data_IF_316013005007
#
_entry.id   IF_316013005007
#
_cell.length_a   1.000
_cell.length_b   1.000
_cell.length_c   1.000
_cell.angle_alpha   90.00
_cell.angle_beta   90.00
_cell.angle_gamma   90.00
#
_symmetry.space_group_name_H-M   'P 1'
#
loop_
_entity.id
_entity.type
_entity.pdbx_description
1 polymer ?
#
# COMPACT_ATOMS: atom_id res chain seq x y z
N UNK A 1 -34.47 -17.80 19.03
CA UNK A 1 -33.52 -17.75 18.11
C UNK A 1 -34.24 -16.84 16.47
N UNK A 2 -33.30 -15.60 16.52
CA UNK A 2 -33.61 -15.13 15.88
C UNK A 2 -32.71 -15.48 14.39
N UNK A 3 -33.58 -15.40 13.56
CA UNK A 3 -33.60 -16.18 12.30
C UNK A 3 -32.68 -15.25 11.28
N UNK A 4 -31.65 -15.42 10.51
CA UNK A 4 -30.49 -14.77 9.66
C UNK A 4 -31.23 -14.43 8.38
N UNK A 5 -31.26 -12.99 8.54
CA UNK A 5 -31.69 -12.26 7.07
C UNK A 5 -30.82 -12.32 6.05
N UNK A 6 -30.77 -13.38 5.34
CA UNK A 6 -29.47 -13.94 4.29
C UNK A 6 -29.37 -12.45 3.46
N UNK A 7 -30.75 -12.40 2.98
CA UNK A 7 -30.75 -10.67 2.11
C UNK A 7 -29.93 -9.44 2.83
N UNK A 8 -30.42 -8.77 4.12
CA UNK A 8 -29.81 -7.76 4.56
C UNK A 8 -28.52 -8.11 4.83
N UNK A 9 -28.04 -9.23 5.60
CA UNK A 9 -26.60 -9.62 5.89
C UNK A 9 -25.74 -9.62 4.55
N UNK A 10 -26.55 -9.95 3.52
CA UNK A 10 -25.57 -9.88 2.32
C UNK A 10 -25.29 -8.82 1.65
N UNK A 11 -26.04 -7.79 1.58
CA UNK A 11 -25.54 -6.39 1.34
C UNK A 11 -25.12 -5.61 2.43
N UNK A 12 -24.78 -6.08 3.33
CA UNK A 12 -23.81 -5.50 4.74
C UNK A 12 -22.67 -6.41 4.31
N UNK A 13 -22.25 -7.47 3.86
CA UNK A 13 -21.46 -8.22 3.67
C UNK A 13 -20.60 -7.40 2.22
N UNK A 14 -21.12 -7.39 1.20
CA UNK A 14 -20.77 -6.84 0.10
C UNK A 14 -20.11 -5.55 0.23
N UNK A 15 -20.99 -5.05 0.62
CA UNK A 15 -20.57 -3.29 1.33
C UNK A 15 -19.15 -3.40 1.62
N UNK A 16 -18.81 -4.06 2.90
CA UNK A 16 -17.29 -4.27 3.69
C UNK A 16 -16.62 -5.00 2.37
N UNK A 17 -16.79 -5.86 1.57
CA UNK A 17 -15.79 -6.60 0.81
C UNK A 17 -15.56 -6.04 -0.31
N UNK A 18 -15.93 -4.43 -0.59
CA UNK A 18 -15.50 -3.13 -1.11
C UNK A 18 -14.21 -3.03 -0.77
N UNK A 19 -13.11 -3.59 0.64
CA UNK A 19 -12.05 -3.16 0.97
C UNK A 19 -11.26 -3.74 0.12
N UNK A 20 -11.46 -5.39 -0.30
CA UNK A 20 -10.49 -6.16 -1.73
C UNK A 20 -10.39 -5.60 -2.90
N UNK A 21 -11.24 -4.76 -3.54
CA UNK A 21 -11.37 -3.77 -4.56
C UNK A 21 -10.04 -2.60 -4.71
N UNK A 22 -10.63 -2.01 -3.26
CA UNK A 22 -8.86 -0.56 -2.91
C UNK A 22 -7.89 -1.61 -3.10
N UNK A 23 -7.81 -2.84 -2.42
CA UNK A 23 -6.17 -3.54 -2.07
C UNK A 23 -6.00 -3.55 -3.88
N UNK A 24 -7.25 -4.61 -4.14
CA UNK A 24 -6.88 -4.58 -5.61
C UNK A 24 -6.36 -3.21 -6.80
N UNK A 25 -7.29 -2.20 -6.91
CA UNK A 25 -6.58 -1.19 -7.49
C UNK A 25 -5.00 -0.99 -7.07
N UNK A 26 -4.59 -0.70 -6.03
CA UNK A 26 -3.40 -0.67 -5.31
C UNK A 26 -2.08 -1.29 -6.09
N UNK A 27 -2.36 -2.61 -6.11
CA UNK A 27 -2.02 -4.25 -6.29
C UNK A 27 -1.49 -4.12 -7.66
N UNK A 28 -2.58 -3.98 -8.41
CA UNK A 28 -2.47 -3.99 -9.75
C UNK A 28 -2.03 -2.92 -10.60
N UNK A 29 -1.51 -1.49 -9.78
CA UNK A 29 -0.77 -0.76 -10.30
C UNK A 29 0.17 -1.02 -10.81
N UNK A 30 0.65 -1.88 -9.80
CA UNK A 30 2.31 -2.06 -9.75
C UNK A 30 2.29 -3.28 -10.36
N UNK A 31 0.99 -4.23 -11.12
CA UNK A 31 1.37 -5.55 -11.81
C UNK A 31 1.54 -6.66 -11.04
N UNK A 32 1.32 -6.27 -9.75
CA UNK A 32 0.84 -7.51 -8.74
C UNK A 32 0.04 -7.88 -8.02
N UNK A 33 -1.22 -7.95 -8.73
CA UNK A 33 -2.46 -8.31 -8.42
C UNK A 33 -2.50 -10.08 -8.20
N UNK A 34 -2.73 -10.93 -7.60
CA UNK A 34 -2.69 -12.30 -7.72
C UNK A 34 -3.45 -12.80 -8.88
N UNK A 35 -4.78 -12.92 -8.76
CA UNK A 35 -5.62 -13.13 -10.10
C UNK A 35 -5.14 -12.67 -11.31
N UNK A 36 -4.70 -11.56 -11.80
CA UNK A 36 -4.07 -11.11 -12.83
C UNK A 36 -3.51 -9.89 -12.92
N UNK A 37 -1.51 -11.29 -12.63
CA UNK A 37 -0.74 -10.36 -12.46
C UNK A 37 -0.48 -10.04 -13.65
N UNK A 38 0.37 -8.92 -13.83
CA UNK A 38 1.03 -8.06 -15.50
C UNK A 38 2.51 -8.06 -15.32
N UNK A 39 3.07 -9.12 -15.59
CA UNK A 39 4.53 -8.68 -15.75
C UNK A 39 5.02 -7.95 -16.39
N UNK A 40 5.10 -7.65 -17.41
CA UNK A 40 4.72 -6.19 -18.16
C UNK A 40 5.40 -4.81 -17.19
N UNK A 41 4.06 -4.40 -16.33
CA UNK A 41 3.83 -3.73 -15.89
C UNK A 41 4.59 -3.60 -14.63
N UNK A 42 4.58 -5.02 -14.02
CA UNK A 42 5.45 -5.12 -12.58
C UNK A 42 6.98 -4.83 -13.41
N UNK A 43 7.85 -5.05 -14.27
CA UNK A 43 9.01 -5.16 -14.90
C UNK A 43 9.59 -3.92 -14.93
N UNK A 44 8.47 -3.05 -15.93
CA UNK A 44 8.45 -1.38 -16.15
C UNK A 44 8.61 -0.79 -14.70
N UNK A 45 7.53 -0.90 -14.02
CA UNK A 45 7.24 0.41 -12.32
C UNK A 45 8.42 -0.67 -11.82
N UNK A 46 9.11 -1.80 -11.39
CA UNK A 46 9.98 -1.86 -10.42
C UNK A 46 11.59 -1.85 -10.91
N UNK A 47 11.81 -2.10 -12.52
CA UNK A 47 12.91 -1.45 -12.93
C UNK A 47 13.31 -0.17 -12.77
N UNK A 48 12.16 0.53 -13.43
CA UNK A 48 12.24 2.08 -12.70
C UNK A 48 12.50 2.60 -11.73
N UNK A 49 11.78 2.00 -10.59
CA UNK A 49 11.83 2.07 -8.72
C UNK A 49 13.65 1.30 -9.13
N UNK A 50 14.48 0.54 -9.54
CA UNK A 50 15.20 -0.23 -9.02
C UNK A 50 16.27 0.85 -10.09
N UNK A 51 15.84 1.54 -10.84
CA UNK A 51 16.96 2.28 -11.46
C UNK A 51 17.38 3.90 -11.10
N UNK A 52 16.30 4.17 -10.16
CA UNK A 52 15.79 5.84 -9.76
C UNK A 52 16.62 5.19 -8.01
N UNK A 53 16.71 3.91 -7.58
CA UNK A 53 17.28 3.37 -6.06
C UNK A 53 18.65 3.25 -6.47
N UNK A 54 18.85 3.09 -7.58
CA UNK A 54 20.62 3.05 -8.21
C UNK A 54 20.84 4.22 -7.86
N UNK A 55 20.94 5.62 -9.13
CA UNK A 55 20.82 6.75 -8.75
C UNK A 55 21.19 7.36 -7.60
N UNK A 56 20.15 7.05 -6.69
CA UNK A 56 20.26 7.56 -5.20
C UNK A 56 21.20 7.08 -4.60
N UNK A 57 21.84 5.77 -4.68
CA UNK A 57 23.22 5.50 -4.37
C UNK A 57 24.11 5.86 -4.70
N UNK A 58 23.91 5.64 -6.27
CA UNK A 58 25.56 6.69 -6.29
C UNK A 58 25.58 7.91 -5.90
N UNK A 59 24.52 9.00 -5.93
CA UNK A 59 24.07 10.02 -5.41
C UNK A 59 24.96 10.18 -3.43
N UNK A 60 24.93 9.24 -2.96
CA UNK A 60 25.37 9.57 -1.65
C UNK A 60 26.76 8.83 -1.65
N UNK A 61 27.68 7.99 -2.87
CA UNK A 61 28.91 7.75 -2.66
C UNK A 61 29.55 8.94 -3.18
N UNK A 62 29.21 9.34 -3.96
CA UNK A 62 29.84 10.99 -4.48
C UNK A 62 29.85 11.82 -3.47
N UNK A 63 29.42 12.34 -2.86
CA UNK A 63 29.04 13.16 -1.71
C UNK A 63 29.14 12.59 -0.10
N UNK A 64 29.88 11.49 -0.22
CA UNK A 64 30.00 10.83 0.74
C UNK A 64 31.01 11.52 1.88
N UNK A 65 31.59 12.66 1.77
CA UNK A 65 32.78 13.47 2.36
C UNK A 65 32.06 14.51 2.84
N UNK A 66 30.96 14.69 2.48
CA UNK A 66 29.68 15.72 3.45
C UNK A 66 29.19 15.58 4.60
N UNK A 67 29.34 14.68 5.47
CA UNK A 67 28.14 14.63 6.39
C UNK A 67 27.02 15.40 7.00
N UNK A 68 26.15 16.20 6.60
CA UNK A 68 25.44 16.39 6.28
C UNK A 68 24.11 15.84 4.94
N UNK A 69 24.78 15.84 4.04
CA UNK A 69 24.28 15.03 2.96
C UNK A 69 24.41 13.88 2.72
N UNK A 70 25.44 12.69 3.48
CA UNK A 70 25.37 11.77 3.78
C UNK A 70 23.87 11.50 4.84
N UNK A 71 23.81 12.11 5.71
CA UNK A 71 22.79 12.08 7.01
C UNK A 71 21.34 11.72 5.89
N UNK A 72 21.11 12.99 5.57
CA UNK A 72 20.10 13.29 4.82
C UNK A 72 19.16 12.08 3.55
N UNK A 73 20.64 11.73 2.45
CA UNK A 73 20.83 10.55 1.79
C UNK A 73 20.54 9.48 2.65
N UNK A 74 21.27 8.80 3.45
CA UNK A 74 20.92 7.58 4.24
C UNK A 74 19.18 7.45 4.70
N UNK A 75 18.67 8.84 4.84
CA UNK A 75 17.21 9.05 5.63
C UNK A 75 16.55 8.37 4.48
N UNK A 76 16.43 9.28 3.03
CA UNK A 76 15.82 8.88 1.60
C UNK A 76 16.14 7.65 1.80
N UNK A 77 17.26 7.06 1.35
CA UNK A 77 17.75 5.08 0.92
C UNK A 77 16.61 4.05 2.29
N UNK A 78 16.85 4.82 2.81
CA UNK A 78 16.84 3.66 3.95
C UNK A 78 15.18 3.83 3.68
N UNK A 79 14.34 4.65 3.48
CA UNK A 79 12.99 4.89 3.04
C UNK A 79 12.72 3.99 1.73
N UNK A 80 13.51 4.76 0.88
CA UNK A 80 13.21 3.93 -0.34
C UNK A 80 13.33 2.17 -0.41
N UNK A 81 14.65 1.86 0.10
CA UNK A 81 14.50 0.69 0.26
C UNK A 81 13.78 -0.14 1.11
N UNK A 82 13.32 0.13 2.10
CA UNK A 82 12.11 -0.41 2.54
C UNK A 82 10.85 -0.62 1.73
N UNK A 83 10.66 0.24 0.59
CA UNK A 83 9.62 0.55 -0.09
C UNK A 83 9.89 -0.59 -1.27
N UNK A 84 11.20 -0.78 -1.56
CA UNK A 84 11.91 -1.56 -2.62
C UNK A 84 11.26 -3.59 -1.88
N UNK A 85 12.09 -3.73 -0.90
CA UNK A 85 11.96 -4.73 -0.37
C UNK A 85 10.47 -5.38 -0.30
N UNK A 86 9.48 -4.48 0.45
CA UNK A 86 7.74 -4.04 0.51
C UNK A 86 7.14 -4.95 -0.93
N UNK A 87 7.59 -4.37 -2.36
CA UNK A 87 7.22 -4.29 -3.33
C UNK A 87 7.52 -5.97 -3.64
N UNK A 88 8.84 -6.39 -3.27
CA UNK A 88 9.21 -7.54 -3.70
C UNK A 88 9.08 -8.76 -3.04
N UNK A 89 8.62 -8.31 -1.88
CA UNK A 89 7.96 -9.56 -0.80
C UNK A 89 6.33 -9.57 -1.60
N UNK A 90 5.84 -8.99 -2.04
CA UNK A 90 4.64 -8.40 -2.55
C UNK A 90 5.05 -9.40 -3.71
N UNK A 91 5.32 -9.18 -4.40
CA UNK A 91 5.95 -9.92 -5.83
C UNK A 91 6.14 -11.58 -5.48
N UNK A 92 7.20 -11.85 -4.45
CA UNK A 92 7.15 -12.92 -4.27
C UNK A 92 6.11 -13.98 -3.03
N UNK A 93 5.82 -13.43 -2.64
CA UNK A 93 4.47 -14.35 -1.90
C UNK A 93 3.00 -13.80 -2.32
N UNK A 94 2.99 -13.15 -3.65
CA UNK A 94 1.53 -13.38 -4.71
C UNK A 94 1.10 -13.92 -4.62
N UNK A 95 1.37 -15.64 -4.78
CA UNK A 95 -0.06 -16.99 -4.26
C UNK A 95 0.11 -17.19 -3.43
N UNK A 96 0.37 -16.93 -2.30
CA UNK A 96 -0.03 -16.74 -0.91
C UNK A 96 -0.72 -15.96 -0.54
N UNK A 97 -0.29 -14.61 -1.19
CA UNK A 97 -1.65 -13.61 -0.71
C UNK A 97 -2.82 -13.36 -1.55
N UNK A 98 -2.75 -14.51 -2.56
CA UNK A 98 -4.20 -14.80 -3.54
C UNK A 98 -4.88 -15.72 -2.60
N UNK A 99 -4.11 -16.94 -2.32
CA UNK A 99 -4.80 -17.93 -1.33
C UNK A 99 -5.43 -17.20 -0.38
N UNK A 100 -4.83 -16.59 0.30
CA UNK A 100 -5.47 -15.81 1.56
C UNK A 100 -6.71 -15.20 1.02
N UNK A 101 -6.55 -14.08 0.48
CA UNK A 101 -7.48 -12.92 0.15
C UNK A 101 -9.01 -14.61 -0.45
N UNK A 102 -8.86 -15.17 -1.51
CA UNK A 102 -9.19 -16.26 -2.10
C UNK A 102 -10.38 -17.34 -0.67
N UNK A 103 -9.22 -17.55 0.00
CA UNK A 103 -9.83 -17.68 1.38
C UNK A 103 -10.90 -16.81 2.10
N UNK A 104 -10.73 -15.69 2.22
CA UNK A 104 -10.88 -14.57 3.32
C UNK A 104 -12.21 -14.44 2.21
N UNK A 105 -12.13 -14.69 0.92
CA UNK A 105 -13.66 -14.12 0.14
C UNK A 105 -14.73 -14.92 0.43
N UNK A 106 -14.66 -16.10 0.39
CA UNK A 106 -15.69 -17.01 1.10
C UNK A 106 -16.44 -17.07 2.82
N UNK A 107 -15.59 -16.08 3.19
CA UNK A 107 -16.31 -15.37 4.32
C UNK A 107 -17.37 -14.24 4.09
N UNK A 108 -17.46 -14.15 3.11
CA UNK A 108 -18.35 -13.14 2.84
C UNK A 108 -19.91 -13.01 2.30
N UNK A 109 -19.60 -14.64 2.32
CA UNK A 109 -21.40 -15.43 1.98
C UNK A 109 -22.11 -15.27 3.04
N UNK A 110 -23.13 -14.99 3.49
CA UNK A 110 -23.95 -14.92 4.53
C UNK A 110 -23.98 -15.75 5.15
N UNK A 111 -24.38 -16.98 4.37
CA UNK A 111 -24.07 -18.32 4.32
C UNK A 111 -23.41 -19.01 5.44
N UNK A 112 -22.28 -18.60 5.80
CA UNK A 112 -21.01 -18.29 6.61
C UNK A 112 -20.91 -17.98 7.81
N UNK A 113 -22.52 -17.99 8.27
CA UNK A 113 -22.98 -17.33 9.28
C UNK A 113 -24.12 -17.92 9.86
N UNK A 114 -24.27 -17.83 11.24
CA UNK A 114 -25.36 -19.30 11.65
C UNK A 114 -26.69 -17.80 12.22
N UNK A 115 -26.14 -16.83 12.69
CA UNK A 115 -26.99 -15.34 13.32
C UNK A 115 -26.78 -14.17 12.91
N UNK A 116 -27.44 -13.12 12.88
CA UNK A 116 -27.45 -11.97 12.42
C UNK A 116 -26.71 -10.89 13.52
N UNK A 117 -26.43 -11.43 14.70
CA UNK A 117 -25.45 -11.37 15.16
C UNK A 117 -23.96 -11.20 15.32
N UNK A 118 -23.71 -12.94 14.69
CA UNK A 118 -22.30 -12.95 13.96
C UNK A 118 -22.09 -12.00 13.21
N UNK A 119 -22.59 -11.50 12.08
CA UNK A 119 -22.77 -10.86 10.89
C UNK A 119 -22.62 -9.00 11.38
N UNK A 120 -22.88 -8.93 12.65
CA UNK A 120 -23.04 -7.37 13.13
C UNK A 120 -21.48 -7.19 13.94
N UNK A 121 -21.00 -8.50 14.66
CA UNK A 121 -19.72 -8.92 15.01
C UNK A 121 -18.75 -8.45 14.11
N UNK A 122 -18.78 -8.68 13.12
CA UNK A 122 -17.95 -9.21 12.16
C UNK A 122 -17.66 -7.82 11.21
N UNK A 123 -18.66 -7.23 10.78
CA UNK A 123 -18.78 -6.00 9.46
C UNK A 123 -17.93 -4.57 10.39
N UNK A 124 -17.85 -4.47 12.00
CA UNK A 124 -16.94 -3.51 12.05
C UNK A 124 -15.66 -3.40 12.09
N UNK A 125 -15.18 -4.84 12.01
CA UNK A 125 -13.92 -4.88 12.06
C UNK A 125 -13.26 -4.37 10.88
N UNK A 126 -13.86 -4.68 9.30
CA UNK A 126 -13.76 -4.43 8.36
C UNK A 126 -14.12 -2.69 7.83
N UNK A 127 -14.91 -2.03 8.82
CA UNK A 127 -15.38 -1.10 8.96
C UNK A 127 -13.96 -0.11 9.13
N UNK A 128 -13.31 -0.71 10.22
CA UNK A 128 -12.11 -0.24 10.84
C UNK A 128 -11.31 -0.36 9.58
N UNK A 129 -10.85 -1.31 9.13
CA UNK A 129 -9.92 -1.46 8.14
C UNK A 129 -10.03 -0.69 6.90
N UNK A 130 -11.22 -0.38 6.37
CA UNK A 130 -11.74 0.58 5.59
C UNK A 130 -11.21 2.40 6.10
N UNK A 131 -11.35 2.51 7.31
CA UNK A 131 -10.93 3.56 7.21
C UNK A 131 -9.55 3.85 8.00
N UNK A 132 -9.00 2.84 7.90
CA UNK A 132 -7.23 2.98 7.77
C UNK A 132 -6.78 2.96 7.09
N UNK A 133 -7.13 2.25 5.97
CA UNK A 133 -7.07 2.25 4.28
C UNK A 133 -7.44 3.75 4.17
N UNK A 134 -8.43 4.12 4.23
CA UNK A 134 -8.49 5.79 3.77
C UNK A 134 -7.26 6.73 4.13
N UNK A 135 -7.14 6.72 5.66
CA UNK A 135 -6.07 7.33 6.34
C UNK A 135 -5.03 7.38 5.92
N UNK A 136 -4.93 6.35 5.59
CA UNK A 136 -2.69 5.83 5.18
C UNK A 136 -3.00 6.74 3.65
N UNK A 137 -3.93 5.72 2.62
CA UNK A 137 -3.69 6.51 1.65
C UNK A 137 -3.52 8.27 1.32
N UNK A 138 -4.60 8.84 2.40
CA UNK A 138 -4.51 10.03 2.47
C UNK A 138 -3.64 10.66 3.16
N UNK A 139 -2.50 9.57 3.77
CA UNK A 139 -1.39 10.78 4.48
C UNK A 139 -0.25 10.40 3.75
N UNK A 140 0.09 9.24 2.89
CA UNK A 140 0.76 9.25 1.88
C UNK A 140 0.77 10.07 1.23
N UNK A 141 -0.61 10.13 0.61
CA UNK A 141 -0.54 11.24 -1.01
C UNK A 141 -0.18 12.48 -0.47
N UNK A 142 -1.00 12.95 0.93
CA UNK A 142 -0.40 14.23 1.50
C UNK A 142 1.83 14.31 1.63
N UNK A 143 2.04 13.44 2.28
CA UNK A 143 2.99 13.68 2.47
C UNK A 143 4.30 13.57 1.23
N UNK A 144 3.82 12.88 -0.10
CA UNK A 144 4.45 12.85 -1.34
C UNK A 144 4.09 14.12 -1.96
N UNK A 145 3.20 14.71 -2.44
CA UNK A 145 2.95 15.72 -2.43
C UNK A 145 3.55 16.63 -1.91
N UNK A 146 4.27 16.99 -0.67
CA UNK A 146 4.42 18.13 -0.03
C UNK A 146 6.08 17.44 0.39
N UNK A 147 6.22 16.21 0.08
CA UNK A 147 7.73 16.08 -0.88
C UNK A 147 8.34 16.77 -1.81
N UNK A 148 7.30 16.12 -2.75
CA UNK A 148 7.59 16.55 -3.84
C UNK A 148 7.43 18.24 -4.41
N UNK A 149 6.33 18.84 -4.21
CA UNK A 149 6.32 19.90 -4.28
C UNK A 149 7.13 21.13 -3.12
N UNK A 150 7.72 20.50 -2.28
CA UNK A 150 8.93 21.84 -0.96
C UNK A 150 9.83 22.53 -1.81
N UNK A 151 10.25 21.63 -3.18
CA UNK A 151 11.44 22.54 -4.07
C UNK A 151 10.29 23.66 -4.42
N UNK A 152 9.54 23.46 -5.21
CA UNK A 152 8.71 24.52 -6.39
C UNK A 152 8.27 25.67 -5.67
N UNK A 153 8.00 25.45 -4.00
CA UNK A 153 7.39 26.08 -3.01
C UNK A 153 8.65 27.10 -2.42
N UNK A 154 10.02 26.76 -2.29
CA UNK A 154 10.86 27.37 -1.67
C UNK A 154 11.38 28.53 -2.67
N UNK A 155 11.17 28.61 -4.06
CA UNK A 155 11.85 29.10 -5.23
C UNK A 155 10.65 29.38 -6.06
N UNK A 156 9.68 29.49 -5.38
CA UNK A 156 8.15 30.07 -6.36
C UNK A 156 8.12 31.65 -6.90
N UNK A 157 8.76 32.60 -6.44
CA UNK A 157 9.16 33.62 -6.92
C UNK A 157 9.69 33.78 -8.42
N UNK A 158 11.35 32.75 -8.39
CA UNK A 158 12.18 32.35 -9.18
C UNK A 158 11.02 31.82 -10.76
N UNK A 159 10.09 31.03 -10.25
CA UNK A 159 9.68 30.52 -10.68
C UNK A 159 8.58 31.06 -11.51
N UNK A 160 8.09 31.94 -10.88
CA UNK A 160 7.20 33.06 -11.51
C UNK A 160 7.68 34.01 -12.22
N UNK A 161 8.82 34.71 -12.11
CA UNK A 161 9.03 35.63 -12.65
C UNK A 161 10.06 34.97 -14.07
N UNK A 162 10.75 33.39 -13.85
CA UNK A 162 10.92 32.70 -15.26
C UNK A 162 9.33 32.56 -16.30
N UNK A 163 8.33 32.28 -15.91
CA UNK A 163 7.11 32.47 -16.95
C UNK A 163 6.62 33.92 -17.17
N UNK A 164 6.49 34.73 -15.88
CA UNK A 164 6.27 35.90 -16.65
C UNK A 164 7.11 36.51 -17.59
N UNK A 165 8.03 36.53 -17.40
CA UNK A 165 9.38 36.94 -18.42
C UNK A 165 9.23 35.99 -19.58
N UNK A 166 8.47 35.50 -20.11
CA UNK A 166 8.75 34.56 -21.37
C UNK A 166 10.06 33.25 -21.42
N UNK A 167 11.06 32.98 -20.50
CA UNK A 167 11.80 32.62 -20.04
C UNK A 167 13.30 33.33 -20.41
N UNK A 168 13.16 34.79 -20.55
CA UNK A 168 14.18 35.64 -20.42
C UNK A 168 15.45 35.04 -19.70
N UNK A 169 16.76 35.12 -20.04
CA UNK A 169 17.84 34.45 -19.36
C UNK A 169 18.11 35.16 -18.45
N UNK A 170 17.98 36.21 -17.85
CA UNK A 170 18.26 37.01 -16.71
C UNK A 170 17.46 36.22 -15.05
N UNK A 171 16.69 35.49 -15.99
CA UNK A 171 15.54 34.90 -14.55
C UNK A 171 17.00 34.15 -13.81
N UNK A 172 17.26 34.25 -12.85
CA UNK A 172 17.75 32.98 -11.82
C UNK A 172 16.95 31.94 -11.19
N UNK A 173 16.85 31.24 -12.03
CA UNK A 173 16.36 29.82 -11.38
C UNK A 173 17.24 28.99 -10.90
N UNK A 174 16.69 28.01 -9.67
CA UNK A 174 18.03 27.58 -8.63
C UNK A 174 17.20 25.97 -9.20
N UNK A 175 17.83 25.65 -9.49
CA UNK A 175 17.37 23.89 -10.20
C UNK A 175 17.66 23.15 -8.96
N UNK A 176 16.84 22.71 -8.06
CA UNK A 176 16.60 21.90 -6.61
C UNK A 176 15.41 20.96 -7.04
N UNK A 177 16.11 19.71 -7.88
CA UNK A 177 15.19 18.48 -7.25
C UNK A 177 14.84 18.29 -5.92
N UNK A 178 13.30 17.08 -6.40
CA UNK A 178 12.72 16.78 -5.16
C UNK A 178 12.92 15.59 -4.45
N UNK A 179 14.02 14.51 -5.16
CA UNK A 179 14.57 13.58 -4.99
C UNK A 179 16.11 14.07 -4.96
N UNK A 180 16.95 13.72 -4.24
CA UNK A 180 18.58 13.38 -4.44
C UNK A 180 18.94 12.31 -5.12
N UNK A 181 18.89 12.11 -6.52
CA UNK A 181 19.26 11.15 -7.42
C UNK A 181 19.94 11.74 -8.15
N UNK A 182 21.37 10.97 -8.29
CA UNK A 182 22.11 11.60 -9.18
C UNK A 182 21.76 11.65 -9.98
N UNK A 183 21.95 13.05 -11.35
CA UNK A 183 22.37 12.79 -12.32
C UNK A 183 22.93 13.16 -13.27
N UNK A 184 23.11 11.92 -14.54
CA UNK A 184 23.95 12.08 -15.32
C UNK A 184 24.80 12.78 -16.29
N UNK A 185 23.44 13.86 -16.49
CA UNK A 185 24.19 15.11 -16.76
C UNK A 185 23.57 16.25 -16.65
N UNK A 186 24.66 17.70 -16.80
CA UNK A 186 24.40 19.30 -16.49
C UNK A 186 23.00 19.37 -16.79
N UNK A 187 22.92 19.82 -15.38
CA UNK A 187 21.23 20.85 -15.46
C UNK A 187 21.05 22.53 -15.40
N UNK A 188 21.62 22.79 -16.98
CA UNK A 188 22.17 24.29 -17.06
C UNK A 188 20.93 24.32 -17.20
N UNK A 189 19.80 24.59 -18.22
CA UNK A 189 18.51 25.21 -18.60
C UNK A 189 17.10 24.47 -18.20
N UNK A 190 16.32 25.48 -18.54
CA UNK A 190 15.41 25.46 -17.47
C UNK A 190 14.19 23.87 -18.03
N UNK A 191 14.67 23.98 -19.41
CA UNK A 191 13.67 23.04 -20.40
C UNK A 191 13.89 21.44 -19.59
N UNK A 192 15.70 20.93 -19.27
CA UNK A 192 15.64 19.97 -18.85
C UNK A 192 15.68 19.86 -17.49
N UNK A 193 15.83 20.51 -16.58
CA UNK A 193 14.97 21.10 -15.01
C UNK A 193 13.60 20.65 -15.28
N UNK A 194 12.93 21.02 -15.72
CA UNK A 194 11.16 20.44 -15.79
C UNK A 194 11.18 19.04 -16.31
N UNK A 195 11.82 18.83 -17.44
CA UNK A 195 11.88 17.13 -18.01
C UNK A 195 12.44 16.16 -16.67
N UNK A 196 13.46 16.46 -16.10
CA UNK A 196 13.85 15.78 -14.81
C UNK A 196 13.49 15.89 -13.92
N UNK A 197 12.81 16.82 -13.47
CA UNK A 197 11.84 17.09 -12.77
C UNK A 197 10.53 16.44 -12.68
N UNK A 198 10.16 16.30 -13.90
CA UNK A 198 8.61 15.52 -14.74
C UNK A 198 9.05 13.82 -14.66
N UNK A 199 10.07 13.59 -14.59
CA UNK A 199 10.41 12.04 -14.79
C UNK A 199 10.57 11.56 -13.49
N UNK A 200 10.34 12.12 -12.18
CA UNK A 200 10.87 11.80 -10.95
C UNK A 200 8.81 11.35 -10.77
N UNK A 201 7.89 11.95 -11.03
CA UNK A 201 6.53 11.73 -11.07
C UNK A 201 6.08 10.46 -10.87
N UNK A 202 6.21 9.46 -11.83
CA UNK A 202 6.22 7.92 -12.01
C UNK A 202 6.41 7.49 -10.23
N UNK A 203 8.04 7.63 -10.02
CA UNK A 203 8.61 7.42 -8.92
C UNK A 203 7.55 7.49 -7.28
N UNK A 204 6.72 8.76 -7.66
CA UNK A 204 5.98 9.27 -6.28
C UNK A 204 4.90 7.81 -6.77
N UNK A 205 4.03 7.62 -7.47
CA UNK A 205 3.18 7.10 -7.19
C UNK A 205 3.29 5.40 -7.26
N UNK A 206 4.62 5.22 -7.63
CA UNK A 206 5.00 3.89 -7.49
C UNK A 206 5.58 3.25 -5.76
N UNK A 207 6.02 4.50 -5.22
CA UNK A 207 6.70 4.57 -3.50
C UNK A 207 5.60 4.16 -3.30
N UNK A 208 4.30 5.54 -3.52
CA UNK A 208 3.28 5.77 -2.61
C UNK A 208 2.66 4.58 -2.58
N UNK A 209 2.63 3.43 -3.73
CA UNK A 209 1.13 2.98 -3.80
C UNK A 209 1.80 1.30 -3.88
N UNK A 210 3.32 1.29 -3.58
CA UNK A 210 3.92 0.29 -3.29
C UNK A 210 3.87 0.37 -1.23
N UNK A 211 4.33 0.98 -0.51
CA UNK A 211 4.04 1.18 0.55
C UNK A 211 2.72 0.86 1.28
N UNK A 212 1.77 1.91 0.38
CA UNK A 212 0.27 1.51 0.43
C UNK A 212 -0.01 0.13 0.42
N UNK A 213 -0.08 -0.66 -0.57
CA UNK A 213 -0.25 -1.52 -1.17
C UNK A 213 -0.05 -2.97 0.03
N UNK A 214 0.78 -2.72 0.50
CA UNK A 214 1.48 -3.81 1.47
C UNK A 214 1.19 -3.61 2.84
N UNK A 215 0.92 -2.36 3.53
CA UNK A 215 0.37 -1.92 4.18
C UNK A 215 -1.13 -1.93 4.55
N UNK A 216 -2.12 -1.54 3.28
CA UNK A 216 -3.60 -2.26 3.15
C UNK A 216 -3.92 -3.23 3.29
N UNK A 217 -2.84 -4.26 2.28
CA UNK A 217 -3.14 -5.57 2.59
C UNK A 217 -3.30 -6.22 3.86
N UNK A 218 -1.93 -6.23 4.97
CA UNK A 218 -1.55 -6.52 5.80
C UNK A 218 -2.83 -6.31 7.03
N UNK A 219 -3.47 -5.10 7.08
CA UNK A 219 -4.11 -4.31 8.54
C UNK A 219 -5.14 -5.31 7.46
N UNK A 220 -6.03 -5.19 6.47
CA UNK A 220 -7.11 -5.69 5.86
C UNK A 220 -7.25 -7.19 6.13
N UNK A 221 -6.06 -8.10 6.54
CA UNK A 221 -6.03 -9.34 6.36
C UNK A 221 -6.42 -9.41 8.20
N UNK A 222 -5.77 -8.56 9.30
CA UNK A 222 -5.85 -9.00 10.09
C UNK A 222 -6.67 -8.52 10.90
N UNK A 223 -7.28 -7.71 10.38
CA UNK A 223 -8.72 -7.21 10.79
C UNK A 223 -9.59 -8.12 10.19
N UNK A 224 -9.82 -8.97 9.66
CA UNK A 224 -10.82 -9.89 8.61
C UNK A 224 -9.94 -11.28 10.04
N UNK A 225 -8.52 -11.60 10.15
CA UNK A 225 -8.82 -12.12 11.08
C UNK A 225 -9.19 -12.59 12.65
N UNK A 226 -8.97 -11.15 12.98
CA UNK A 226 -9.89 -10.97 14.57
C UNK A 226 -11.02 -10.27 14.58
N UNK A 227 -11.85 -10.00 13.18
CA UNK A 227 -13.53 -10.28 13.07
C UNK A 227 -13.99 -12.26 13.06
N UNK A 228 -13.09 -12.59 11.97
CA UNK A 228 -13.78 -14.09 12.46
C UNK A 228 -13.11 -14.69 13.98
N UNK A 229 -11.92 -14.38 14.73
CA UNK A 229 -12.04 -14.96 16.03
C UNK A 229 -13.16 -13.70 16.61
N UNK A 230 -13.57 -12.86 17.15
CA UNK A 230 -14.67 -12.32 17.55
C UNK A 230 -15.84 -13.13 16.99
N UNK A 231 -16.40 -13.43 16.45
CA UNK A 231 -17.52 -14.47 15.76
C UNK A 231 -17.42 -16.33 16.22
N UNK A 232 -15.82 -16.59 16.58
CA UNK A 232 -15.60 -17.44 17.21
C UNK A 232 -15.81 -17.39 18.42
N UNK A 233 -15.62 -16.49 19.27
CA UNK A 233 -15.47 -16.13 20.81
C UNK A 233 -17.04 -16.42 21.08
N UNK A 234 -17.88 -15.64 20.22
CA UNK A 234 -19.31 -15.27 20.07
C UNK A 234 -20.07 -16.81 20.15
N UNK A 235 -19.75 -18.08 18.74
CA UNK A 235 -19.79 -19.19 19.06
C UNK A 235 -19.59 -19.90 20.51
N UNK A 236 -18.31 -19.87 20.96
CA UNK A 236 -17.70 -20.56 22.26
C UNK A 236 -18.81 -20.73 23.62
N UNK A 237 -19.08 -19.44 23.56
CA UNK A 237 -19.48 -18.89 24.84
C UNK A 237 -20.85 -19.03 24.33
N UNK A 238 -21.76 -19.54 23.75
CA UNK A 238 -22.93 -20.06 23.67
C UNK A 238 -23.41 -21.56 23.34
N UNK A 239 -21.67 -21.87 23.56
CA UNK A 239 -21.93 -23.64 23.68
C UNK A 239 -22.52 -24.04 25.34
N UNK A 240 -23.45 -24.78 25.34
CA UNK A 240 -24.09 -25.19 26.58
C UNK A 240 -23.73 -26.85 27.38
N UNK A 241 -22.06 -26.49 27.20
CA UNK A 241 -20.92 -27.49 27.56
C UNK A 241 -20.83 -28.66 26.81
N UNK A 242 -21.60 -28.79 25.37
CA UNK A 242 -20.85 -30.49 24.50
C UNK A 242 -19.44 -29.90 23.77
N UNK A 243 -18.29 -30.70 24.21
CA UNK A 243 -17.19 -30.63 24.05
C UNK A 243 -16.99 -31.20 22.70
N UNK A 244 -17.81 -32.00 22.06
CA UNK A 244 -17.73 -32.11 20.71
C UNK A 244 -18.01 -31.31 19.67
N UNK A 245 -19.28 -30.08 19.97
CA UNK A 245 -19.30 -28.92 19.21
C UNK A 245 -18.21 -27.57 19.14
N UNK A 246 -17.53 -28.08 20.79
CA UNK A 246 -16.40 -26.95 20.77
C UNK A 246 -15.32 -27.49 19.78
N UNK A 247 -15.03 -28.98 20.28
CA UNK A 247 -14.20 -29.28 19.29
C UNK A 247 -14.29 -28.39 17.95
N UNK A 248 -15.72 -29.15 17.69
CA UNK A 248 -15.60 -29.10 15.74
C UNK A 248 -15.51 -27.34 15.42
N UNK A 249 -15.92 -26.64 15.95
CA UNK A 249 -15.92 -25.02 16.07
C UNK A 249 -14.04 -24.69 16.14
N UNK A 250 -13.51 -25.19 16.75
CA UNK A 250 -12.09 -25.14 16.93
C UNK A 250 -11.78 -25.62 15.96
N UNK A 251 -11.87 -27.00 15.64
CA UNK A 251 -11.41 -27.42 14.61
C UNK A 251 -11.58 -26.84 13.18
N UNK A 252 -12.37 -26.53 13.22
CA UNK A 252 -12.69 -25.59 11.82
C UNK A 252 -12.16 -24.30 11.84
N UNK A 253 -12.06 -23.79 12.81
CA UNK A 253 -11.27 -22.23 12.73
C UNK A 253 -9.49 -22.92 12.78
N UNK A 254 -9.61 -23.26 13.60
CA UNK A 254 -7.98 -24.26 13.54
C UNK A 254 -7.81 -24.62 12.38
N UNK A 255 -8.35 -25.23 11.20
CA UNK A 255 -8.17 -25.64 9.70
C UNK A 255 -7.97 -24.28 8.90
N UNK A 256 -8.85 -23.41 8.78
CA UNK A 256 -8.78 -21.79 8.61
C UNK A 256 -7.61 -20.89 8.81
N UNK A 257 -7.07 -21.42 10.12
CA UNK A 257 -6.10 -21.20 10.82
C UNK A 257 -4.82 -21.94 9.87
N UNK A 258 -5.02 -23.37 9.91
CA UNK A 258 -3.68 -24.13 9.56
C UNK A 258 -3.62 -23.51 7.82
N UNK A 259 -4.69 -23.40 6.88
CA UNK A 259 -4.45 -23.37 5.87
C UNK A 259 -3.83 -21.54 5.50
N UNK A 260 -4.09 -21.02 6.45
CA UNK A 260 -3.51 -19.65 6.52
C UNK A 260 -2.67 -19.50 7.33
N UNK A 261 -1.32 -20.45 7.59
CA UNK A 261 0.11 -21.12 8.28
C UNK A 261 0.68 -21.89 8.05
N UNK A 262 0.26 -22.54 6.75
CA UNK A 262 1.43 -23.72 6.53
C UNK A 262 2.18 -22.77 5.50
N UNK A 263 3.32 -21.86 6.07
CA UNK A 263 4.47 -21.81 5.85
C UNK A 263 5.42 -23.29 5.68
N UNK A 264 6.28 -23.41 4.21
CA UNK A 264 7.06 -23.72 4.48
C UNK A 264 8.23 -22.59 4.70
#
# INVERSE_FOLDING_TARGET
>A
METLNVKENQEKLDKIARVFQWNRRLMSFLGLWPDSPNLLLFVLTFGYYSYDMFLEYMDLLVYIDRPQNVMLNLMENMAFTEIFVRILMLRVWNRQFGELLAAAAKDFEAKSYDTDEEVAKFVPFYAKAKSFMKLLISNTAFTATSFYVKPLLGQLGPVMDYFGANGEPNSTLIFLLPYRFYVLYELDDAPTYFWTYGSYLPFVFISGFGQSAADCLMVTLVYHLSGQLAVLSMRIEKIDGDAKELRRHVARHAKLLRIKFTFP
#
